data_IF_121248249928
#
_entry.id   IF_121248249928
#
_cell.length_a   1.000
_cell.length_b   1.000
_cell.length_c   1.000
_cell.angle_alpha   90.00
_cell.angle_beta   90.00
_cell.angle_gamma   90.00
#
_symmetry.space_group_name_H-M   'P 1'
#
loop_
_entity.id
_entity.type
_entity.pdbx_description
1 polymer ?
#
# COMPACT_ATOMS: atom_id res chain seq x y z
N UNK A 1 104.42 51.49 29.54
CA UNK A 1 104.13 51.01 28.24
C UNK A 1 103.64 49.81 28.27
N UNK A 2 104.34 48.99 28.15
CA UNK A 2 103.98 47.24 28.13
C UNK A 2 103.28 46.67 29.28
N UNK A 3 102.50 47.35 30.03
CA UNK A 3 101.67 46.92 31.39
C UNK A 3 99.90 47.47 30.57
N UNK A 4 99.96 48.41 29.99
CA UNK A 4 98.91 49.07 29.35
C UNK A 4 98.66 48.05 28.47
N UNK A 5 99.30 47.64 27.37
CA UNK A 5 99.24 47.07 26.20
C UNK A 5 98.73 45.52 26.50
N UNK A 6 99.64 45.16 27.55
CA UNK A 6 99.11 43.93 27.79
C UNK A 6 97.52 43.33 28.60
N UNK A 7 97.07 44.95 29.25
CA UNK A 7 95.82 44.83 29.81
C UNK A 7 94.92 44.98 28.96
N UNK A 8 95.42 45.95 27.67
CA UNK A 8 94.56 46.46 26.62
C UNK A 8 93.83 45.02 26.01
N UNK A 9 94.91 43.99 25.49
CA UNK A 9 94.94 42.55 24.60
C UNK A 9 94.09 41.81 25.38
N UNK A 10 94.25 41.54 26.67
CA UNK A 10 92.99 40.88 27.56
C UNK A 10 91.99 41.41 27.77
N UNK A 11 91.66 42.61 27.90
CA UNK A 11 90.21 43.51 27.27
C UNK A 11 89.67 43.20 26.56
N UNK A 12 90.27 43.07 24.85
CA UNK A 12 89.99 43.09 23.68
C UNK A 12 89.64 41.07 23.59
N UNK A 13 90.29 40.10 24.20
CA UNK A 13 90.35 39.05 23.86
C UNK A 13 89.21 39.04 24.81
N UNK A 14 88.50 38.82 25.85
CA UNK A 14 87.67 39.01 26.70
C UNK A 14 85.98 39.52 25.85
N UNK A 15 86.54 40.34 25.38
CA UNK A 15 85.16 40.66 24.37
C UNK A 15 84.89 40.17 23.55
N UNK A 16 86.07 39.69 22.76
CA UNK A 16 85.42 38.26 21.71
C UNK A 16 84.91 36.94 22.20
N UNK A 17 85.57 36.76 23.30
CA UNK A 17 85.17 35.49 23.84
C UNK A 17 84.09 35.58 24.42
N UNK A 18 83.46 36.76 24.74
CA UNK A 18 82.16 36.93 25.65
C UNK A 18 81.16 37.06 24.16
N UNK A 19 81.02 38.09 22.92
CA UNK A 19 80.56 38.37 21.37
C UNK A 19 80.49 36.56 21.02
N UNK A 20 81.49 35.75 21.13
CA UNK A 20 81.24 34.44 20.53
C UNK A 20 80.35 33.44 21.23
N UNK A 21 80.00 33.58 23.08
CA UNK A 21 79.42 32.41 23.90
C UNK A 21 78.19 33.41 23.43
N UNK A 22 77.75 34.90 23.02
CA UNK A 22 76.06 35.09 22.97
C UNK A 22 75.80 34.72 21.46
N UNK A 23 76.77 34.92 20.51
CA UNK A 23 76.74 34.18 19.21
C UNK A 23 75.98 32.59 19.61
N UNK A 24 76.78 31.89 20.20
CA UNK A 24 76.63 30.22 20.02
C UNK A 24 74.80 30.49 21.09
N UNK A 25 74.85 30.64 22.11
CA UNK A 25 73.75 31.24 23.02
C UNK A 25 72.42 31.17 21.91
N UNK A 26 72.63 32.25 20.94
CA UNK A 26 71.42 32.95 19.89
C UNK A 26 71.56 31.76 19.20
N UNK A 27 72.45 30.83 18.67
CA UNK A 27 72.04 29.78 17.64
C UNK A 27 71.53 28.70 18.06
N UNK A 28 71.84 28.56 19.10
CA UNK A 28 71.01 27.37 19.68
C UNK A 28 69.54 27.73 20.10
N UNK A 29 69.43 28.62 20.62
CA UNK A 29 67.81 28.99 20.83
C UNK A 29 67.55 29.21 19.15
N UNK A 30 67.81 29.53 18.37
CA UNK A 30 67.19 29.78 16.88
C UNK A 30 66.95 28.18 16.59
N UNK A 31 67.96 26.97 16.48
CA UNK A 31 67.69 26.29 15.92
C UNK A 31 66.75 25.82 17.05
N UNK A 32 66.63 25.76 18.42
CA UNK A 32 65.38 25.23 18.97
C UNK A 32 64.17 25.60 18.70
N UNK A 33 63.88 26.89 18.42
CA UNK A 33 62.94 27.38 17.54
C UNK A 33 62.46 26.47 16.07
N UNK A 34 63.53 26.99 15.37
CA UNK A 34 63.26 26.32 14.06
C UNK A 34 62.90 24.62 14.31
N UNK A 35 63.12 24.05 15.00
CA UNK A 35 62.97 22.59 15.42
C UNK A 35 61.78 22.82 16.20
N UNK A 36 60.96 23.43 16.74
CA UNK A 36 59.50 23.52 17.40
C UNK A 36 58.55 24.18 16.12
N UNK A 37 59.04 24.88 15.29
CA UNK A 37 58.60 24.91 14.27
C UNK A 37 58.25 24.30 13.23
N UNK A 38 59.22 23.60 13.24
CA UNK A 38 59.42 22.32 12.02
C UNK A 38 58.18 21.28 12.96
N UNK A 39 57.92 20.62 13.96
CA UNK A 39 57.17 19.49 14.75
C UNK A 39 55.43 19.89 14.81
N UNK A 40 55.94 21.99 14.79
CA UNK A 40 54.73 21.92 14.78
C UNK A 40 53.58 22.22 13.17
N UNK A 41 54.71 22.61 12.18
CA UNK A 41 53.99 22.09 10.82
C UNK A 41 53.38 20.83 10.65
N UNK A 42 54.26 19.88 11.12
CA UNK A 42 54.21 18.46 10.79
C UNK A 42 52.49 18.28 11.79
N UNK A 43 52.51 18.52 12.98
CA UNK A 43 51.28 18.63 13.55
C UNK A 43 50.01 18.87 13.02
N UNK A 44 50.37 20.27 12.29
CA UNK A 44 48.81 20.69 11.92
C UNK A 44 48.78 20.16 10.15
N UNK A 45 50.00 20.43 9.72
CA UNK A 45 49.57 19.42 8.48
C UNK A 45 48.83 17.93 8.58
N UNK A 46 48.90 17.14 9.88
CA UNK A 46 48.43 16.02 10.28
C UNK A 46 46.43 16.07 10.42
N UNK A 47 46.70 17.72 11.42
CA UNK A 47 45.30 17.77 11.71
C UNK A 47 44.71 18.25 10.26
N UNK A 48 45.12 19.01 9.29
CA UNK A 48 44.60 19.36 8.11
C UNK A 48 44.02 18.34 7.47
N UNK A 49 45.22 17.25 7.28
CA UNK A 49 44.59 16.11 6.51
C UNK A 49 43.47 15.04 7.17
N UNK A 50 43.28 14.89 8.45
CA UNK A 50 42.30 14.82 9.52
C UNK A 50 41.05 15.68 9.11
N UNK A 51 41.03 16.94 9.18
CA UNK A 51 40.06 17.49 8.63
C UNK A 51 39.26 17.82 7.49
N UNK A 52 40.43 17.36 6.70
CA UNK A 52 39.86 16.96 5.25
C UNK A 52 39.25 15.72 4.69
N UNK A 53 39.81 14.45 5.84
CA UNK A 53 39.11 13.38 5.75
C UNK A 53 37.72 13.02 6.38
N UNK A 54 37.51 14.12 7.58
CA UNK A 54 36.92 14.21 8.30
C UNK A 54 35.31 14.80 7.17
N UNK A 55 35.84 16.39 6.35
CA UNK A 55 35.29 16.49 6.27
C UNK A 55 34.75 15.50 4.32
N UNK A 56 35.05 14.82 3.83
CA UNK A 56 34.74 13.74 2.72
C UNK A 56 33.46 12.68 2.89
N UNK A 57 33.97 11.99 4.24
CA UNK A 57 33.25 11.14 5.23
C UNK A 57 31.44 12.12 5.25
N UNK A 58 31.55 13.42 5.93
CA UNK A 58 30.23 14.05 6.15
C UNK A 58 29.73 14.59 4.88
N UNK A 59 30.84 14.57 3.69
CA UNK A 59 29.90 14.94 2.62
C UNK A 59 29.64 13.68 1.75
N UNK A 60 29.51 12.18 2.10
CA UNK A 60 29.55 11.08 1.76
C UNK A 60 27.97 10.96 2.86
N UNK A 61 27.79 10.86 3.86
CA UNK A 61 26.69 11.03 4.61
C UNK A 61 25.90 11.66 4.57
N UNK A 62 26.41 12.97 4.34
CA UNK A 62 24.97 13.96 4.03
C UNK A 62 24.45 13.55 2.52
N UNK A 63 25.48 12.85 1.77
CA UNK A 63 25.09 12.52 0.32
C UNK A 63 23.69 11.34 0.50
N UNK A 64 24.16 10.53 1.56
CA UNK A 64 23.03 9.41 1.42
C UNK A 64 21.74 9.78 2.52
N UNK A 65 22.07 10.55 3.30
CA UNK A 65 20.91 11.48 3.98
C UNK A 65 19.73 11.83 2.72
N UNK A 66 20.65 12.80 2.23
CA UNK A 66 19.76 12.81 1.18
C UNK A 66 19.04 12.30 -0.19
N UNK A 67 19.52 11.03 -0.25
CA UNK A 67 19.25 9.88 -1.05
C UNK A 67 18.05 8.81 -0.09
N UNK A 68 17.96 8.86 1.32
CA UNK A 68 17.31 8.20 2.49
C UNK A 68 15.81 9.34 2.57
N UNK A 69 16.33 10.43 2.26
CA UNK A 69 15.21 11.32 2.23
C UNK A 69 13.97 11.46 1.18
N UNK A 70 15.06 11.29 0.53
CA UNK A 70 13.94 10.99 -1.49
C UNK A 70 13.61 9.68 -0.98
N UNK A 71 13.86 8.60 -0.50
CA UNK A 71 13.45 7.41 -0.66
C UNK A 71 12.10 7.22 0.23
N UNK A 72 12.05 8.12 1.59
CA UNK A 72 11.19 8.53 2.65
C UNK A 72 10.23 9.05 2.20
N UNK A 73 10.13 9.75 1.37
CA UNK A 73 9.10 11.05 0.63
C UNK A 73 8.73 9.75 -0.27
N UNK A 74 9.10 8.76 -1.22
CA UNK A 74 8.62 8.51 -2.27
C UNK A 74 7.92 7.17 -1.46
N UNK A 75 8.21 6.26 -0.14
CA UNK A 75 7.57 5.49 0.65
C UNK A 75 6.16 6.24 0.97
N UNK A 76 6.14 7.52 1.53
CA UNK A 76 5.02 8.14 2.01
C UNK A 76 3.82 8.28 1.17
N UNK A 77 4.22 8.43 -0.09
CA UNK A 77 3.52 8.33 -1.32
C UNK A 77 3.34 7.41 -1.60
N UNK A 78 3.67 5.99 -2.20
CA UNK A 78 3.40 4.97 -1.94
C UNK A 78 2.20 4.18 -1.01
N UNK A 79 2.51 4.57 0.09
CA UNK A 79 0.90 4.10 1.14
C UNK A 79 0.30 4.85 0.94
N UNK A 80 0.69 6.23 0.66
CA UNK A 80 -1.07 7.25 1.05
C UNK A 80 -1.79 6.54 -0.43
N UNK A 81 -1.20 5.90 -1.72
CA UNK A 81 -1.71 5.27 -2.72
C UNK A 81 -2.45 4.29 -2.11
N UNK A 82 -1.37 3.15 -1.73
CA UNK A 82 -2.41 1.76 -1.23
C UNK A 82 -3.39 1.73 -0.29
N UNK A 83 -3.46 2.88 0.60
CA UNK A 83 -4.48 3.37 1.12
C UNK A 83 -5.94 3.83 0.54
N UNK A 84 -5.62 4.88 -0.26
CA UNK A 84 -6.37 4.50 -1.41
C UNK A 84 -7.34 3.87 -2.19
N UNK A 85 -6.19 2.84 -2.65
CA UNK A 85 -6.68 1.68 -3.18
C UNK A 85 -7.41 0.78 -2.03
N UNK A 86 -7.31 0.62 -1.37
CA UNK A 86 -7.86 -0.51 0.26
C UNK A 86 -8.69 0.34 0.38
N UNK A 87 -9.15 1.60 1.04
CA UNK A 87 -10.56 2.19 0.62
C UNK A 87 -11.24 1.81 0.28
N UNK A 88 -10.92 1.96 -1.45
CA UNK A 88 -11.88 1.80 -2.92
C UNK A 88 -12.56 -0.21 -2.86
N UNK A 89 -12.01 0.06 -2.52
CA UNK A 89 -11.39 -1.93 -2.68
C UNK A 89 -12.42 -2.54 -1.74
N UNK A 90 -12.52 -2.10 -0.69
CA UNK A 90 -13.03 -2.34 0.70
C UNK A 90 -14.81 -1.70 0.37
N UNK A 91 -14.50 -0.69 -0.38
CA UNK A 91 -16.65 -0.06 -0.71
C UNK A 91 -16.67 -0.69 -1.43
N UNK A 92 -15.92 -1.62 -2.57
CA UNK A 92 -16.44 -2.23 -3.42
C UNK A 92 -16.88 -3.40 -2.80
N UNK A 93 -15.77 -3.92 -1.86
CA UNK A 93 -16.43 -5.47 -1.40
C UNK A 93 -18.08 -5.41 -0.54
N UNK A 94 -17.98 -4.07 0.41
CA UNK A 94 -19.43 -3.84 1.24
C UNK A 94 -20.28 -3.76 -0.18
N UNK A 95 -20.43 -3.05 -1.24
CA UNK A 95 -21.53 -2.74 -2.07
C UNK A 95 -21.85 -4.10 -2.53
N UNK A 96 -20.83 -5.32 -2.85
CA UNK A 96 -20.56 -7.04 -3.25
C UNK A 96 -21.78 -7.76 -2.39
N UNK A 97 -21.77 -7.62 -1.37
CA UNK A 97 -21.80 -8.22 -0.27
C UNK A 97 -23.75 -7.41 0.30
N UNK A 98 -24.02 -6.57 0.32
CA UNK A 98 -25.05 -6.06 0.10
C UNK A 98 -25.87 -6.24 -0.99
N UNK A 99 -25.09 -6.42 -1.86
CA UNK A 99 -25.94 -6.71 -3.22
C UNK A 99 -26.25 -8.40 -3.37
N UNK A 100 -25.05 -9.39 -3.12
CA UNK A 100 -25.44 -10.57 -2.57
C UNK A 100 -27.07 -11.15 -1.45
N UNK A 101 -26.63 -10.36 -0.12
CA UNK A 101 -27.77 -10.09 0.74
C UNK A 101 -28.82 -9.65 -0.17
N UNK A 102 -28.85 -9.16 -0.86
CA UNK A 102 -30.19 -8.69 -1.56
C UNK A 102 -30.67 -9.83 -2.63
N UNK A 103 -29.81 -10.25 -3.00
CA UNK A 103 -30.24 -11.23 -4.26
C UNK A 103 -30.37 -12.66 -3.73
N UNK A 104 -30.03 -12.66 -2.71
CA UNK A 104 -30.69 -14.17 -1.54
C UNK A 104 -31.66 -14.21 -1.03
N UNK A 105 -32.10 -12.51 -0.78
CA UNK A 105 -33.76 -12.60 -0.19
C UNK A 105 -34.85 -12.35 -1.35
N UNK A 106 -34.10 -11.75 -3.06
CA UNK A 106 -35.10 -11.95 -3.85
C UNK A 106 -35.23 -13.53 -4.48
N UNK A 107 -34.16 -14.38 -4.15
CA UNK A 107 -34.29 -15.74 -4.48
C UNK A 107 -35.15 -16.59 -3.45
N UNK A 108 -35.29 -16.46 -1.74
CA UNK A 108 -35.94 -16.87 -1.50
C UNK A 108 -37.58 -16.66 -1.93
N UNK A 109 -37.61 -15.27 -1.93
CA UNK A 109 -38.93 -14.73 -2.32
C UNK A 109 -39.81 -14.94 -3.92
N UNK A 110 -39.28 -15.57 -4.75
CA UNK A 110 -39.58 -15.78 -5.89
C UNK A 110 -39.76 -16.99 -5.41
N UNK A 111 -38.61 -18.15 -5.02
CA UNK A 111 -38.58 -19.24 -4.77
C UNK A 111 -40.71 -19.51 -4.04
N UNK A 112 -40.90 -18.94 -3.02
CA UNK A 112 -41.53 -19.00 -1.97
C UNK A 112 -43.10 -18.21 -3.16
N UNK A 113 -43.07 -17.91 -3.71
CA UNK A 113 -44.33 -16.71 -4.94
C UNK A 113 -44.46 -18.30 -6.11
N UNK A 114 -43.34 -18.91 -6.24
CA UNK A 114 -43.27 -19.82 -7.61
C UNK A 114 -44.35 -21.42 -6.49
N UNK A 115 -43.95 -21.89 -5.35
CA UNK A 115 -44.22 -22.62 -4.67
C UNK A 115 -46.17 -22.16 -4.86
N UNK A 116 -46.27 -20.85 -4.11
CA UNK A 116 -47.63 -20.37 -3.99
C UNK A 116 -48.79 -20.19 -5.45
N UNK A 117 -48.18 -20.36 -6.63
CA UNK A 117 -48.31 -20.14 -8.00
C UNK A 117 -48.72 -21.53 -8.49
N UNK A 118 -47.82 -22.32 -7.80
CA UNK A 118 -47.94 -23.85 -7.99
C UNK A 118 -49.02 -24.78 -7.40
N UNK A 119 -48.79 -24.15 -6.30
CA UNK A 119 -50.71 -25.10 -5.65
C UNK A 119 -51.65 -24.17 -6.06
N UNK A 120 -51.49 -22.96 -6.08
CA UNK A 120 -53.05 -21.88 -6.56
C UNK A 120 -53.09 -23.04 -8.41
N UNK A 121 -52.37 -23.20 -9.21
CA UNK A 121 -52.39 -23.27 -10.48
C UNK A 121 -53.34 -24.86 -10.24
N UNK A 122 -52.47 -26.20 -9.16
CA UNK A 122 -53.12 -26.98 -9.20
C UNK A 122 -54.43 -27.47 -9.14
N UNK A 123 -54.51 -26.39 -7.94
CA UNK A 123 -56.05 -25.87 -7.24
C UNK A 123 -57.17 -25.68 -7.82
N UNK A 124 -56.97 -24.59 -9.17
CA UNK A 124 -57.32 -24.41 -9.86
C UNK A 124 -58.02 -25.61 -11.23
N UNK A 125 -56.81 -26.26 -11.35
CA UNK A 125 -56.90 -27.17 -12.44
C UNK A 125 -58.08 -28.49 -12.01
N UNK A 126 -57.68 -28.55 -10.73
CA UNK A 126 -58.67 -29.64 -10.28
C UNK A 126 -60.03 -29.53 -10.10
N UNK A 127 -60.38 -28.14 -9.64
CA UNK A 127 -61.65 -27.41 -9.82
C UNK A 127 -62.53 -27.21 -10.75
N UNK A 128 -61.46 -26.98 -11.99
CA UNK A 128 -61.93 -27.23 -13.43
C UNK A 128 -62.35 -28.07 -14.19
N UNK A 129 -61.28 -29.68 -13.68
CA UNK A 129 -61.30 -31.15 -14.32
C UNK A 129 -63.25 -31.47 -12.99
N UNK A 130 -63.21 -31.11 -11.95
CA UNK A 130 -64.44 -31.79 -11.41
C UNK A 130 -65.37 -30.87 -12.02
N UNK A 131 -65.61 -29.42 -12.19
CA UNK A 131 -66.59 -28.78 -13.37
C UNK A 131 -67.12 -29.22 -14.27
N UNK A 132 -65.82 -29.67 -15.46
CA UNK A 132 -65.69 -30.76 -16.70
C UNK A 132 -66.68 -31.84 -16.62
N UNK A 133 -65.82 -32.76 -15.45
CA UNK A 133 -66.90 -34.31 -15.10
C UNK A 133 -68.48 -33.71 -14.37
N UNK A 134 -68.70 -32.90 -13.71
CA UNK A 134 -69.99 -32.58 -13.55
C UNK A 134 -70.69 -32.17 -14.40
N UNK A 135 -70.31 -31.27 -15.62
CA UNK A 135 -71.04 -30.53 -16.98
C UNK A 135 -71.31 -32.11 -17.77
N UNK A 136 -69.85 -33.06 -17.88
CA UNK A 136 -70.39 -34.23 -18.72
C UNK A 136 -71.68 -35.02 -18.55
N UNK A 137 -71.29 -35.26 -16.61
CA UNK A 137 -72.82 -36.02 -16.28
C UNK A 137 -74.43 -35.53 -16.51
N UNK A 138 -74.03 -34.14 -16.57
CA UNK A 138 -75.43 -33.28 -16.90
C UNK A 138 -75.90 -32.97 -18.19
N UNK A 139 -74.94 -33.48 -18.81
CA UNK A 139 -75.01 -33.50 -20.58
C UNK A 139 -75.89 -35.49 -20.36
N UNK A 140 -74.80 -35.94 -20.11
CA UNK A 140 -75.50 -37.38 -20.31
C UNK A 140 -76.88 -37.73 -19.96
N UNK A 141 -76.77 -37.38 -18.44
CA UNK A 141 -78.75 -37.45 -17.76
C UNK A 141 -79.27 -36.81 -18.55
N UNK A 142 -79.23 -35.48 -19.01
CA UNK A 142 -80.06 -35.02 -19.85
C UNK A 142 -80.15 -35.21 -21.37
N UNK A 143 -79.21 -36.17 -22.07
CA UNK A 143 -79.68 -36.50 -23.55
C UNK A 143 -80.14 -37.57 -23.34
N UNK A 144 -79.92 -38.98 -22.15
CA UNK A 144 -81.12 -39.94 -21.79
C UNK A 144 -82.29 -39.79 -21.54
N UNK A 145 -82.50 -38.35 -21.13
CA UNK A 145 -83.98 -38.22 -20.94
C UNK A 145 -84.82 -37.50 -21.95
N UNK A 146 -83.76 -36.80 -22.67
CA UNK A 146 -84.27 -36.45 -24.38
C UNK A 146 -84.75 -37.48 -25.28
N UNK A 147 -84.07 -38.69 -25.21
CA UNK A 147 -83.79 -40.02 -25.81
C UNK A 147 -85.34 -40.54 -25.59
N UNK A 148 -85.97 -40.78 -24.20
CA UNK A 148 -87.00 -40.94 -23.74
C UNK A 148 -88.15 -40.81 -24.53
N UNK A 149 -88.17 -39.50 -25.12
CA UNK A 149 -89.16 -38.83 -25.69
C UNK A 149 -89.05 -38.40 -27.37
N UNK A 150 -87.85 -39.32 -28.01
CA UNK A 150 -87.56 -39.58 -29.36
C UNK A 150 -88.57 -40.61 -30.21
N UNK A 151 -88.48 -40.29 -31.18
CA UNK A 151 -89.05 -41.02 -31.56
C UNK A 151 -87.95 -42.04 -32.57
N UNK A 152 -87.70 -42.92 -31.59
CA UNK A 152 -86.70 -44.05 -32.47
C UNK A 152 -86.93 -44.82 -34.20
N UNK A 153 -88.00 -44.69 -34.38
CA UNK A 153 -88.49 -45.27 -35.89
C UNK A 153 -87.77 -43.67 -36.95
N UNK A 154 -87.32 -42.45 -36.78
CA UNK A 154 -86.59 -41.62 -37.25
C UNK A 154 -85.17 -41.82 -37.22
N UNK A 155 -84.52 -42.09 -38.50
CA UNK A 155 -83.21 -42.16 -39.00
C UNK A 155 -82.38 -41.18 -37.59
N UNK A 156 -82.72 -39.69 -37.48
CA UNK A 156 -82.60 -38.09 -37.08
C UNK A 156 -82.71 -38.60 -35.32
N UNK A 157 -83.56 -39.55 -35.23
CA UNK A 157 -83.77 -39.89 -34.09
C UNK A 157 -82.94 -40.80 -33.15
N UNK A 158 -83.04 -41.92 -33.94
CA UNK A 158 -81.59 -42.65 -34.27
C UNK A 158 -80.08 -42.01 -33.98
N UNK A 159 -79.57 -41.55 -34.43
CA UNK A 159 -78.54 -40.51 -34.73
C UNK A 159 -78.20 -39.85 -33.50
N UNK A 160 -79.48 -39.10 -32.72
CA UNK A 160 -78.81 -38.48 -32.02
C UNK A 160 -79.58 -39.21 -30.83
N UNK A 161 -79.61 -40.02 -30.21
CA UNK A 161 -79.36 -41.06 -29.16
C UNK A 161 -77.97 -42.21 -29.27
N UNK A 162 -77.67 -42.32 -29.93
CA UNK A 162 -76.75 -43.22 -30.72
C UNK A 162 -77.09 -44.67 -30.83
N UNK A 163 -78.24 -44.74 -30.97
CA UNK A 163 -78.65 -46.07 -31.27
C UNK A 163 -78.84 -46.96 -32.60
#
# INVERSE_FOLDING_TARGET
MMRAVSALVFFTCSLLVFTAYMAIKQELVVRTYLARISRAKEQVQVKENEIVSVKVKLQTVNSEISSLKTGEDDLKKQVEKTKNTMADAEKILQSCLTEKETKEKQKTEVSDLLIKIKEAQEAERSKAQEEVQNLKQQILDRDKAVCAFVNLQLEEGKRLCGV
#
